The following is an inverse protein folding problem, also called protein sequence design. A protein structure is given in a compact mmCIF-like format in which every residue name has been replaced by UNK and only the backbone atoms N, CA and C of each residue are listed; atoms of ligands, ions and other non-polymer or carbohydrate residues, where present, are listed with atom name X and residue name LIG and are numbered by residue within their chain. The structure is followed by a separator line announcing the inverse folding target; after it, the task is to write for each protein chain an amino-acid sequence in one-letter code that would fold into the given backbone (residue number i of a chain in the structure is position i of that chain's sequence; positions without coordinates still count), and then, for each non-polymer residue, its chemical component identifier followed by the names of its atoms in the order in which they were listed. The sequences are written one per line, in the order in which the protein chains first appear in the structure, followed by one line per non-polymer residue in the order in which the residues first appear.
data_IF_130464308985
#
_entry.id   IF_130464308985
#
_cell.length_a   1.000
_cell.length_b   1.000
_cell.length_c   1.000
_cell.angle_alpha   90.00
_cell.angle_beta   90.00
_cell.angle_gamma   90.00
#
_symmetry.space_group_name_H-M   'P 1'
#
loop_
_entity.id
_entity.type
_entity.pdbx_description
1 polymer ?
#
# COMPACT_ATOMS: atom_id res chain seq x y z
N UNK A 1 -39.77 -32.47 31.13
CA UNK A 1 -38.96 -31.21 30.37
C UNK A 1 -38.67 -32.40 29.11
N UNK A 2 -38.42 -31.24 27.91
CA UNK A 2 -37.64 -31.84 26.17
C UNK A 2 -37.07 -30.96 26.58
N UNK A 3 -35.89 -31.60 25.70
CA UNK A 3 -34.23 -31.41 24.98
C UNK A 3 -34.24 -30.10 24.32
N UNK A 4 -33.51 -29.27 24.50
CA UNK A 4 -32.28 -29.83 23.41
C UNK A 4 -30.74 -29.61 23.50
N UNK A 5 -30.08 -30.29 22.98
CA UNK A 5 -28.71 -30.71 23.35
C UNK A 5 -27.79 -29.23 22.78
N UNK A 6 -26.33 -29.57 22.60
CA UNK A 6 -25.29 -28.53 22.46
C UNK A 6 -25.56 -27.46 21.06
N UNK A 7 -25.52 -26.36 21.65
CA UNK A 7 -24.36 -25.58 20.26
C UNK A 7 -23.35 -25.07 20.44
N UNK A 8 -22.35 -26.55 20.25
CA UNK A 8 -21.28 -26.33 19.08
C UNK A 8 -21.32 -25.54 17.84
N UNK A 9 -21.28 -24.19 18.02
CA UNK A 9 -21.48 -23.49 16.73
C UNK A 9 -21.23 -22.22 16.33
N UNK A 10 -20.61 -21.46 17.58
CA UNK A 10 -20.84 -20.28 16.94
C UNK A 10 -18.89 -19.55 17.36
N UNK A 11 -18.41 -20.88 16.89
CA UNK A 11 -17.01 -20.17 16.72
C UNK A 11 -17.02 -19.82 15.26
N UNK A 12 -18.19 -18.57 14.86
CA UNK A 12 -18.23 -17.24 13.94
C UNK A 12 -16.69 -16.70 14.38
N UNK A 13 -15.43 -17.46 13.89
CA UNK A 13 -15.07 -16.55 12.93
C UNK A 13 -15.24 -15.61 12.30
N UNK A 14 -15.23 -14.62 12.71
CA UNK A 14 -15.37 -13.34 12.43
C UNK A 14 -14.16 -13.01 11.61
N UNK A 15 -13.87 -13.01 10.42
CA UNK A 15 -12.60 -12.99 9.53
C UNK A 15 -11.82 -11.68 10.52
N UNK A 16 -10.17 -12.38 10.17
CA UNK A 16 -9.02 -12.03 10.46
C UNK A 16 -8.84 -10.63 9.16
N UNK A 17 -9.61 -9.92 8.91
CA UNK A 17 -9.58 -8.88 8.08
C UNK A 17 -9.40 -7.42 9.11
N UNK A 18 -7.82 -8.08 9.20
CA UNK A 18 -7.30 -7.06 10.06
C UNK A 18 -7.42 -5.54 9.13
N UNK A 19 -8.28 -4.63 8.86
CA UNK A 19 -8.15 -3.34 8.34
C UNK A 19 -7.15 -2.78 8.20
N UNK A 20 -6.06 -2.94 7.41
CA UNK A 20 -4.90 -2.00 7.44
C UNK A 20 -5.04 -0.86 7.60
N UNK A 21 -4.52 -0.55 8.71
CA UNK A 21 -4.69 0.80 9.09
C UNK A 21 -3.89 1.99 8.09
N UNK A 22 -4.17 2.96 7.96
CA UNK A 22 -3.96 3.79 6.93
C UNK A 22 -2.30 4.56 7.30
N UNK A 23 -2.39 4.20 8.27
CA UNK A 23 -0.66 3.95 8.58
C UNK A 23 0.28 3.38 8.19
N UNK A 24 -0.59 2.38 8.61
CA UNK A 24 0.28 1.06 7.27
C UNK A 24 0.41 0.72 6.38
N UNK A 25 -1.09 1.09 5.23
CA UNK A 25 -0.91 1.36 3.78
C UNK A 25 0.02 2.36 3.63
N UNK A 26 0.15 3.87 4.22
CA UNK A 26 1.27 4.34 4.13
C UNK A 26 2.49 4.08 4.10
N UNK A 27 2.59 3.37 5.02
CA UNK A 27 4.21 2.83 5.12
C UNK A 27 4.60 1.57 3.76
N UNK A 28 3.37 0.87 3.43
CA UNK A 28 3.85 0.28 1.87
C UNK A 28 3.57 0.85 1.16
N UNK A 29 3.09 1.64 0.55
CA UNK A 29 3.18 3.08 -0.22
C UNK A 29 4.89 3.47 -0.09
N UNK A 30 4.84 3.89 0.62
CA UNK A 30 6.47 4.25 0.93
C UNK A 30 7.52 3.32 0.67
N UNK A 31 7.32 2.23 1.28
CA UNK A 31 8.15 0.92 1.03
C UNK A 31 8.52 0.77 -0.95
N UNK A 32 6.83 0.49 -1.37
CA UNK A 32 7.01 0.56 -3.02
C UNK A 32 7.17 1.99 -3.51
N UNK A 33 7.68 2.46 -3.38
CA UNK A 33 7.93 4.18 -3.76
C UNK A 33 9.45 3.77 -3.66
N UNK A 34 10.01 3.46 -2.60
CA UNK A 34 11.43 3.36 -2.33
C UNK A 34 12.27 2.08 -3.55
N UNK A 35 11.62 1.29 -3.46
CA UNK A 35 11.77 -0.05 -4.38
C UNK A 35 11.57 0.56 -5.58
N UNK A 36 10.92 1.52 -6.04
CA UNK A 36 10.84 1.67 -7.52
C UNK A 36 11.93 2.75 -7.63
N UNK A 37 12.15 3.54 -6.81
CA UNK A 37 13.71 4.56 -7.06
C UNK A 37 14.36 3.84 -7.29
N UNK A 38 14.57 2.50 -6.23
CA UNK A 38 16.51 1.99 -6.52
C UNK A 38 16.15 1.24 -7.92
N UNK A 39 14.88 0.41 -8.22
CA UNK A 39 15.04 -0.26 -9.97
C UNK A 39 15.37 0.98 -10.69
N UNK A 40 14.84 2.26 -10.60
CA UNK A 40 14.92 3.13 -11.53
C UNK A 40 16.44 3.74 -11.30
N UNK A 41 16.89 3.90 -10.25
CA UNK A 41 18.42 4.05 -10.01
C UNK A 41 19.68 3.21 -10.88
N UNK A 42 18.94 1.68 -10.73
CA UNK A 42 19.79 0.56 -11.36
C UNK A 42 19.39 0.72 -12.66
N UNK A 43 18.01 1.06 -13.50
CA UNK A 43 18.02 1.04 -14.89
C UNK A 43 18.90 2.07 -15.36
N UNK A 44 19.50 3.16 -14.40
CA UNK A 44 19.98 4.55 -15.29
C UNK A 44 21.59 3.35 -15.18
N UNK A 45 22.21 2.92 -15.05
CA UNK A 45 23.26 1.97 -15.71
C UNK A 45 23.21 1.61 -17.33
N UNK A 46 22.38 1.40 -17.68
CA UNK A 46 21.65 1.14 -18.58
C UNK A 46 20.80 1.52 -19.71
N UNK A 47 21.14 3.06 -19.97
CA UNK A 47 19.70 3.79 -20.52
C UNK A 47 19.67 3.63 -22.02
N UNK A 48 20.03 3.26 -22.73
CA UNK A 48 19.99 3.13 -23.95
C UNK A 48 19.08 1.69 -24.57
N UNK A 49 18.58 0.67 -23.59
CA UNK A 49 18.08 -0.16 -23.89
C UNK A 49 16.71 -0.07 -23.32
N UNK A 50 16.00 1.24 -22.30
CA UNK A 50 15.20 1.29 -21.07
C UNK A 50 14.61 1.88 -20.95
N UNK A 51 14.66 3.15 -22.00
CA UNK A 51 13.54 4.83 -22.24
C UNK A 51 12.57 4.30 -21.88
N UNK A 52 11.89 3.32 -22.36
CA UNK A 52 9.76 2.95 -22.60
C UNK A 52 9.89 2.79 -20.80
N UNK A 53 10.84 1.69 -20.55
CA UNK A 53 10.41 1.58 -19.43
C UNK A 53 10.77 2.31 -18.26
N UNK A 54 11.64 3.25 -18.55
CA UNK A 54 12.03 4.85 -17.33
C UNK A 54 11.20 5.39 -17.24
N UNK A 55 10.65 5.66 -18.44
CA UNK A 55 9.27 6.38 -18.45
C UNK A 55 8.00 5.97 -17.81
N UNK A 56 7.85 4.25 -17.60
CA UNK A 56 6.77 4.20 -17.05
C UNK A 56 7.02 4.12 -15.37
N UNK A 57 8.13 3.57 -15.42
CA UNK A 57 8.69 3.52 -13.53
C UNK A 57 8.43 5.29 -13.16
N UNK A 58 9.36 5.82 -13.73
CA UNK A 58 9.17 7.58 -13.19
C UNK A 58 7.64 7.80 -12.65
N UNK A 59 6.26 7.11 -14.18
CA UNK A 59 5.17 7.71 -13.70
C UNK A 59 4.67 6.75 -12.88
N UNK A 60 5.17 5.64 -12.65
CA UNK A 60 4.32 4.52 -11.30
C UNK A 60 5.25 5.72 -10.13
N UNK A 61 6.40 6.20 -9.94
CA UNK A 61 7.01 6.52 -8.86
C UNK A 61 6.56 8.26 -8.44
N UNK A 62 6.01 8.84 -9.63
CA UNK A 62 5.04 10.03 -9.46
C UNK A 62 3.63 10.02 -8.64
N UNK A 63 3.15 8.84 -9.17
CA UNK A 63 1.64 8.13 -8.66
C UNK A 63 1.64 7.51 -7.43
N UNK A 64 2.84 7.09 -7.10
CA UNK A 64 2.76 6.73 -5.63
C UNK A 64 3.16 7.95 -4.55
N UNK A 65 3.71 8.59 -5.41
CA UNK A 65 4.10 10.05 -4.61
C UNK A 65 2.68 10.88 -3.76
N UNK A 66 2.02 10.88 -5.26
CA UNK A 66 0.60 11.57 -4.96
C UNK A 66 -0.15 10.77 -3.77
N UNK A 67 -0.46 9.58 -4.29
CA UNK A 67 -1.23 8.71 -3.34
C UNK A 67 -0.64 8.64 -2.09
N UNK A 68 0.67 8.81 -1.38
CA UNK A 68 1.53 8.82 -0.66
C UNK A 68 1.36 10.75 -0.02
N UNK A 69 1.40 11.29 -0.50
CA UNK A 69 0.20 12.69 -0.31
C UNK A 69 -0.87 12.89 0.29
N UNK A 70 -1.72 12.39 -0.69
CA UNK A 70 -3.56 12.41 -0.16
C UNK A 70 -3.01 11.63 1.02
N UNK A 71 -2.83 10.39 0.99
CA UNK A 71 -3.19 9.80 2.56
C UNK A 71 -2.19 10.48 3.70
N UNK A 72 -1.55 11.36 3.53
CA UNK A 72 -0.84 11.62 4.38
C UNK A 72 -1.75 13.21 4.82
N UNK A 73 -2.10 13.38 4.11
CA UNK A 73 -3.01 15.07 4.43
C UNK A 73 -4.33 14.58 5.08
N UNK A 74 -4.77 13.22 4.40
CA UNK A 74 -5.87 12.67 5.15
C UNK A 74 -5.64 12.22 7.03
N UNK A 75 -4.30 11.70 7.14
CA UNK A 75 -4.20 11.08 8.12
C UNK A 75 -3.79 12.47 9.12
N UNK A 76 -2.84 13.70 8.60
CA UNK A 76 -2.45 14.93 9.20
C UNK A 76 -2.99 15.88 8.36
N UNK A 77 -3.96 16.46 8.69
CA UNK A 77 -5.18 17.41 8.07
C UNK A 77 -4.30 18.38 8.21
N UNK A 78 -3.00 18.77 8.15
CA UNK A 78 -2.77 20.44 8.39
C UNK A 78 -1.30 20.26 7.77
N UNK A 79 -0.77 20.36 6.82
CA UNK A 79 0.58 19.95 6.05
C UNK A 79 0.85 20.33 4.84
N UNK A 80 -0.03 21.03 3.80
CA UNK A 80 0.40 21.52 2.68
C UNK A 80 -1.08 23.01 2.24
N UNK A 81 -1.04 24.15 2.55
CA UNK A 81 -1.48 25.17 2.42
C UNK A 81 -0.08 26.28 1.71
#
# INVERSE_FOLDING_TARGET
MRKPPGSDADIEREAANEDISPAMRLQELIAQHRALDSKIAEMYSHPAHNQILMQRLKKEKLRLKDCIQRLKDELIPDLNA
#
